data_IF_253309983026
#
_entry.id   IF_253309983026
#
_cell.length_a   1.000
_cell.length_b   1.000
_cell.length_c   1.000
_cell.angle_alpha   90.00
_cell.angle_beta   90.00
_cell.angle_gamma   90.00
#
_symmetry.space_group_name_H-M   'P 1'
#
loop_
_entity.id
_entity.type
_entity.pdbx_description
1 polymer ?
#
# COMPACT_ATOMS: atom_id res chain seq x y z
N UNK A 1 -54.70 16.45 -65.11
CA UNK A 1 -53.43 17.02 -64.78
C UNK A 1 -53.14 17.10 -63.23
N UNK A 2 -54.29 18.36 -62.63
CA UNK A 2 -53.70 19.47 -61.15
C UNK A 2 -53.98 17.89 -59.96
N UNK A 3 -55.20 16.95 -60.20
CA UNK A 3 -54.89 16.17 -58.98
C UNK A 3 -53.90 15.46 -59.02
N UNK A 4 -52.92 15.12 -60.01
CA UNK A 4 -51.83 14.11 -59.89
C UNK A 4 -50.58 14.75 -58.92
N UNK A 5 -50.81 16.31 -59.55
CA UNK A 5 -49.56 16.75 -58.54
C UNK A 5 -49.56 16.96 -57.71
N UNK A 6 -50.45 17.27 -56.91
CA UNK A 6 -51.35 17.67 -55.74
C UNK A 6 -51.01 16.56 -54.88
N UNK A 7 -51.47 14.82 -55.32
CA UNK A 7 -51.34 13.64 -54.51
C UNK A 7 -49.39 13.44 -54.51
N UNK A 8 -48.76 13.52 -55.84
CA UNK A 8 -47.35 13.55 -55.60
C UNK A 8 -46.57 14.58 -54.55
N UNK A 9 -47.53 15.98 -54.60
CA UNK A 9 -46.42 16.89 -53.12
C UNK A 9 -47.36 16.39 -52.09
N UNK A 10 -48.66 15.92 -51.58
CA UNK A 10 -49.22 15.02 -50.30
C UNK A 10 -48.49 13.97 -50.09
N UNK A 11 -48.18 13.45 -50.89
CA UNK A 11 -47.33 11.70 -50.39
C UNK A 11 -45.50 12.15 -50.30
N UNK A 12 -44.88 13.31 -51.06
CA UNK A 12 -43.21 13.39 -50.89
C UNK A 12 -43.45 14.49 -49.20
N UNK A 13 -44.56 15.37 -49.50
CA UNK A 13 -44.37 16.15 -47.79
C UNK A 13 -45.28 15.14 -46.88
N UNK A 14 -45.60 13.71 -46.69
CA UNK A 14 -45.94 12.65 -46.02
C UNK A 14 -44.40 11.82 -46.01
N UNK A 15 -43.85 11.68 -46.80
CA UNK A 15 -42.72 10.98 -46.43
C UNK A 15 -41.54 11.83 -45.94
N UNK A 16 -41.06 12.85 -46.36
CA UNK A 16 -40.58 14.14 -45.97
C UNK A 16 -40.24 14.50 -44.42
N UNK A 17 -42.09 14.60 -44.06
CA UNK A 17 -41.88 14.89 -43.03
C UNK A 17 -42.19 13.31 -41.91
N UNK A 18 -42.22 12.93 -42.20
CA UNK A 18 -41.62 11.27 -41.53
C UNK A 18 -40.38 11.18 -41.71
N UNK A 19 -39.48 11.07 -42.59
CA UNK A 19 -38.13 10.89 -42.32
C UNK A 19 -37.51 12.47 -42.04
N UNK A 20 -38.12 13.57 -41.24
CA UNK A 20 -37.13 14.61 -40.87
C UNK A 20 -37.85 14.74 -38.96
N UNK A 21 -39.04 14.04 -39.26
CA UNK A 21 -39.27 14.00 -37.78
C UNK A 21 -39.29 12.50 -37.15
N UNK A 22 -38.58 11.27 -37.57
CA UNK A 22 -38.19 10.05 -37.21
C UNK A 22 -36.22 10.67 -36.42
N UNK A 23 -35.63 11.40 -37.89
CA UNK A 23 -34.59 11.71 -37.45
C UNK A 23 -34.27 12.66 -36.25
N UNK A 24 -35.59 13.49 -35.74
CA UNK A 24 -35.52 15.01 -34.79
C UNK A 24 -35.71 13.87 -33.75
N UNK A 25 -36.58 12.68 -33.16
CA UNK A 25 -37.00 11.95 -32.19
C UNK A 25 -35.31 11.16 -31.69
N UNK A 26 -34.72 10.40 -33.20
CA UNK A 26 -33.36 9.96 -32.85
C UNK A 26 -32.61 10.75 -32.52
N UNK A 27 -32.21 11.84 -32.99
CA UNK A 27 -31.44 13.04 -32.76
C UNK A 27 -31.69 13.52 -30.73
N UNK A 28 -33.25 13.51 -30.87
CA UNK A 28 -33.75 13.87 -28.82
C UNK A 28 -33.37 12.90 -28.49
N UNK A 29 -33.46 11.64 -28.62
CA UNK A 29 -33.17 10.24 -28.01
C UNK A 29 -31.58 10.22 -27.64
N UNK A 30 -30.83 11.03 -28.57
CA UNK A 30 -29.71 10.64 -28.49
C UNK A 30 -28.67 11.57 -27.68
N UNK A 31 -29.41 12.74 -27.55
CA UNK A 31 -29.15 14.17 -26.71
C UNK A 31 -29.88 14.15 -25.28
N UNK A 32 -30.86 13.18 -25.16
CA UNK A 32 -31.37 12.50 -24.00
C UNK A 32 -30.83 11.64 -23.15
N UNK A 33 -30.28 10.75 -24.34
CA UNK A 33 -29.35 9.77 -23.98
C UNK A 33 -28.01 10.04 -23.47
N UNK A 34 -27.30 11.45 -24.05
CA UNK A 34 -26.31 11.54 -23.53
C UNK A 34 -26.07 12.60 -22.74
N UNK A 35 -27.20 12.88 -22.21
CA UNK A 35 -27.73 14.25 -21.09
C UNK A 35 -28.12 12.95 -19.69
N UNK A 36 -28.82 12.05 -20.01
CA UNK A 36 -28.90 11.19 -18.73
C UNK A 36 -27.64 10.27 -18.39
N UNK A 37 -26.90 9.74 -19.65
CA UNK A 37 -25.56 9.17 -19.60
C UNK A 37 -24.32 10.35 -18.64
N UNK A 38 -24.08 11.54 -19.24
CA UNK A 38 -23.83 12.90 -18.42
C UNK A 38 -24.02 12.75 -17.27
N UNK A 39 -25.25 12.83 -16.50
CA UNK A 39 -25.62 12.83 -15.13
C UNK A 39 -25.33 11.36 -14.80
N UNK A 40 -25.59 10.41 -15.34
CA UNK A 40 -25.06 9.29 -14.32
C UNK A 40 -23.32 9.14 -14.26
N UNK A 41 -22.50 9.57 -15.10
CA UNK A 41 -21.58 9.92 -15.04
C UNK A 41 -21.07 10.91 -14.57
N UNK A 42 -21.32 12.15 -14.08
CA UNK A 42 -21.44 13.02 -12.94
C UNK A 42 -21.59 12.75 -11.72
N UNK A 43 -22.42 11.02 -11.46
CA UNK A 43 -22.90 10.80 -10.47
C UNK A 43 -21.82 10.04 -9.31
N UNK A 44 -20.82 9.73 -10.53
CA UNK A 44 -19.76 8.79 -9.71
C UNK A 44 -18.69 10.07 -9.75
N UNK A 45 -18.67 10.90 -8.83
CA UNK A 45 -17.36 11.55 -8.65
C UNK A 45 -16.46 10.67 -7.82
N UNK A 46 -14.87 10.91 -8.60
CA UNK A 46 -14.09 9.82 -7.39
C UNK A 46 -12.85 10.61 -7.59
N UNK A 47 -11.77 10.15 -6.64
CA UNK A 47 -10.27 10.34 -6.06
C UNK A 47 -9.95 9.79 -7.08
N UNK A 48 -9.15 10.35 -7.65
CA UNK A 48 -8.39 10.14 -8.88
C UNK A 48 -6.33 10.59 -8.00
N UNK A 49 -5.99 9.60 -7.17
CA UNK A 49 -4.54 9.27 -6.65
C UNK A 49 -3.57 9.40 -8.11
N UNK A 50 -2.95 10.18 -8.16
CA UNK A 50 -1.75 10.48 -9.04
C UNK A 50 -0.50 9.86 -7.92
N UNK A 51 -0.16 9.16 -8.54
CA UNK A 51 1.51 8.63 -8.29
C UNK A 51 2.19 8.73 -9.67
N UNK A 52 2.99 9.41 -9.49
CA UNK A 52 4.34 9.54 -10.96
C UNK A 52 5.69 9.70 -9.97
N UNK A 53 6.10 8.26 -11.12
CA UNK A 53 7.55 8.02 -10.40
C UNK A 53 8.68 8.83 -10.80
N UNK A 54 8.64 9.61 -11.85
CA UNK A 54 9.35 11.20 -11.42
C UNK A 54 9.41 11.78 -10.75
N UNK A 55 9.06 11.96 -10.41
CA UNK A 55 8.73 12.61 -8.82
C UNK A 55 8.54 11.92 -7.33
N UNK A 56 7.64 11.13 -7.40
CA UNK A 56 8.25 9.99 -5.95
C UNK A 56 8.83 8.77 -6.45
N UNK A 57 9.51 8.29 -5.25
CA UNK A 57 9.84 6.86 -5.49
C UNK A 57 9.39 5.64 -5.70
N UNK A 58 10.00 4.89 -6.75
CA UNK A 58 9.16 3.31 -6.33
C UNK A 58 9.12 2.81 -4.99
N UNK A 59 9.49 2.96 -4.45
CA UNK A 59 9.31 2.16 -3.16
C UNK A 59 7.65 1.54 -2.20
N UNK A 60 8.10 0.76 -1.61
CA UNK A 60 6.77 -0.02 -0.67
C UNK A 60 6.31 1.25 0.39
N UNK A 61 7.16 1.97 1.27
CA UNK A 61 6.68 2.29 2.15
C UNK A 61 5.73 3.71 1.23
N UNK A 62 6.20 4.61 0.15
CA UNK A 62 5.71 5.33 0.03
C UNK A 62 4.16 5.26 -0.79
N UNK A 63 4.27 4.07 -1.03
CA UNK A 63 3.12 3.72 -2.10
C UNK A 63 1.89 3.38 -0.68
N UNK A 64 2.59 3.08 0.43
CA UNK A 64 1.68 2.50 1.62
C UNK A 64 1.19 3.38 2.20
N UNK A 65 1.66 4.96 2.23
CA UNK A 65 1.65 6.20 2.88
C UNK A 65 0.39 6.77 1.85
N UNK A 66 0.82 7.08 0.29
CA UNK A 66 0.00 7.12 -0.44
C UNK A 66 -1.56 6.69 -0.20
N UNK A 67 -1.56 5.18 -0.15
CA UNK A 67 -3.06 4.24 0.25
C UNK A 67 -3.82 5.42 1.44
N UNK A 68 -3.41 6.11 2.38
CA UNK A 68 -3.72 6.02 3.77
C UNK A 68 -4.11 7.63 3.24
N UNK A 69 -3.06 8.23 2.62
CA UNK A 69 -3.52 9.86 2.20
C UNK A 69 -4.82 9.77 1.29
N UNK A 70 -4.70 8.14 0.15
CA UNK A 70 -6.37 8.65 -0.67
C UNK A 70 -7.52 8.09 0.05
N UNK A 71 -7.34 7.34 1.51
CA UNK A 71 -8.15 7.11 1.98
C UNK A 71 -8.72 8.40 3.09
N UNK A 72 -7.56 9.35 3.16
CA UNK A 72 -7.97 9.95 4.43
C UNK A 72 -8.77 11.52 3.33
N UNK A 73 -8.23 11.85 1.71
CA UNK A 73 -8.73 12.45 1.09
C UNK A 73 -10.30 11.80 0.45
N UNK A 74 -10.98 10.58 0.13
CA UNK A 74 -12.15 10.17 -0.02
C UNK A 74 -12.89 10.84 1.14
N UNK A 75 -12.33 10.10 2.56
CA UNK A 75 -13.21 11.33 3.40
C UNK A 75 -13.49 12.47 3.43
N UNK A 76 -12.43 13.44 3.13
CA UNK A 76 -12.49 14.89 3.21
C UNK A 76 -13.96 15.15 2.12
N UNK A 77 -13.71 14.69 0.74
CA UNK A 77 -14.45 14.56 -0.19
C UNK A 77 -15.95 13.72 -0.28
N UNK A 78 -16.13 12.53 0.80
CA UNK A 78 -16.84 12.01 1.07
C UNK A 78 -17.27 11.56 -0.22
N UNK A 79 -16.45 10.61 -0.82
CA UNK A 79 -16.17 9.87 -2.11
C UNK A 79 -15.93 8.67 -1.52
N UNK A 80 -16.34 7.75 -2.66
CA UNK A 80 -16.34 6.10 -1.97
C UNK A 80 -15.45 5.14 -2.96
N UNK A 81 -15.11 6.11 -4.10
CA UNK A 81 -14.47 5.65 -4.97
C UNK A 81 -13.29 5.84 -5.12
N UNK A 82 -12.15 5.53 -5.51
CA UNK A 82 -10.48 5.87 -5.52
C UNK A 82 -10.09 5.08 -6.99
N UNK A 83 -9.15 5.68 -7.77
CA UNK A 83 -9.02 5.13 -8.52
C UNK A 83 -7.59 5.95 -8.85
N UNK A 84 -6.33 4.86 -9.27
CA UNK A 84 -5.19 5.03 -9.05
C UNK A 84 -4.44 5.05 -10.30
N UNK A 85 -3.22 5.99 -10.38
CA UNK A 85 -2.62 6.00 -11.61
C UNK A 85 -1.31 6.23 -11.42
N UNK A 86 -0.66 5.24 -11.91
CA UNK A 86 0.67 4.95 -11.83
C UNK A 86 1.53 5.90 -12.82
N UNK A 87 2.40 6.88 -13.17
CA UNK A 87 2.93 7.33 -14.33
C UNK A 87 4.30 7.42 -13.80
N UNK A 88 5.10 6.82 -15.21
CA UNK A 88 6.69 6.58 -15.41
C UNK A 88 7.18 7.07 -16.53
N UNK A 89 8.33 7.02 -17.13
CA UNK A 89 8.69 7.40 -18.36
C UNK A 89 9.72 6.10 -18.76
N UNK A 90 9.52 5.16 -19.84
CA UNK A 90 10.21 4.09 -20.24
C UNK A 90 11.94 4.38 -20.25
N UNK A 91 12.42 5.45 -20.44
CA UNK A 91 13.82 5.95 -20.80
C UNK A 91 14.16 6.45 -19.31
N UNK A 92 13.41 7.50 -18.64
CA UNK A 92 14.19 7.41 -16.96
C UNK A 92 12.85 7.41 -15.93
N UNK A 93 12.48 5.99 -15.72
CA UNK A 93 11.61 5.52 -15.08
C UNK A 93 10.83 6.11 -13.48
N UNK A 94 12.65 6.42 -13.20
CA UNK A 94 12.38 7.33 -11.89
C UNK A 94 13.20 8.58 -11.77
N UNK A 95 12.77 9.36 -10.68
CA UNK A 95 13.35 10.23 -10.38
C UNK A 95 15.43 10.43 -10.26
N UNK A 96 15.54 11.71 -10.00
CA UNK A 96 17.00 11.24 -10.17
C UNK A 96 17.43 11.19 -8.32
N UNK A 97 16.44 10.66 -7.60
CA UNK A 97 16.28 10.25 -6.45
C UNK A 97 17.66 9.62 -5.96
N UNK A 98 18.69 10.08 -5.10
CA UNK A 98 19.46 8.85 -4.43
C UNK A 98 19.41 7.67 -4.08
N UNK A 99 17.95 7.14 -3.77
CA UNK A 99 17.23 6.33 -2.96
C UNK A 99 17.06 5.27 -4.48
N UNK A 100 16.54 5.34 -5.18
CA UNK A 100 16.06 4.66 -6.47
C UNK A 100 16.92 4.78 -7.36
N UNK A 101 18.12 5.31 -7.45
CA UNK A 101 19.16 5.51 -8.62
C UNK A 101 19.84 4.52 -9.50
N UNK A 102 19.23 3.12 -8.23
CA UNK A 102 19.85 1.65 -8.87
C UNK A 102 18.78 1.05 -10.06
N UNK A 103 17.49 2.18 -9.72
CA UNK A 103 16.49 1.55 -10.70
C UNK A 103 16.68 1.97 -12.21
N UNK A 104 16.64 1.30 -13.23
CA UNK A 104 16.62 1.87 -14.54
C UNK A 104 15.84 1.21 -15.20
N UNK A 105 15.57 1.85 -16.69
CA UNK A 105 14.60 0.93 -17.54
C UNK A 105 14.79 -0.43 -17.77
N UNK A 106 15.82 -1.12 -17.30
CA UNK A 106 15.84 -2.77 -17.84
C UNK A 106 15.05 -3.01 -16.16
N UNK A 107 15.25 -2.50 -15.36
CA UNK A 107 14.95 -3.27 -13.94
C UNK A 107 13.49 -2.73 -13.65
N UNK A 108 12.90 -1.82 -14.14
CA UNK A 108 11.82 -1.04 -12.96
C UNK A 108 10.59 -1.74 -13.40
N UNK A 109 10.12 -2.17 -14.56
CA UNK A 109 8.93 -3.07 -14.38
C UNK A 109 9.06 -4.60 -13.07
N UNK A 110 10.02 -4.80 -13.21
CA UNK A 110 10.49 -5.75 -11.86
C UNK A 110 9.99 -4.85 -10.39
N UNK A 111 10.42 -3.73 -10.18
CA UNK A 111 10.48 -2.38 -9.08
C UNK A 111 8.65 -2.35 -9.20
N UNK A 112 8.17 -2.31 -10.41
CA UNK A 112 6.75 -1.83 -10.40
C UNK A 112 5.87 -3.06 -10.02
N UNK A 113 6.03 -4.38 -10.39
CA UNK A 113 5.27 -5.59 -9.98
C UNK A 113 5.21 -5.94 -8.54
N UNK A 114 6.27 -5.17 -7.68
CA UNK A 114 6.37 -5.28 -6.28
C UNK A 114 5.38 -4.59 -5.67
N UNK A 115 4.80 -3.55 -6.57
CA UNK A 115 3.66 -2.43 -5.76
C UNK A 115 2.50 -2.70 -5.96
N UNK A 116 2.12 -3.78 -7.13
CA UNK A 116 0.61 -4.25 -7.44
C UNK A 116 -0.18 -4.73 -6.19
N UNK A 117 0.58 -5.93 -5.55
CA UNK A 117 -0.36 -6.33 -4.06
C UNK A 117 -0.58 -5.42 -3.33
N UNK A 118 0.15 -4.05 -2.98
CA UNK A 118 -0.23 -2.80 -2.44
C UNK A 118 -1.17 -2.00 -2.73
N UNK A 119 -1.82 -1.97 -3.97
CA UNK A 119 -2.85 -1.31 -4.37
C UNK A 119 -4.30 -1.75 -3.92
N UNK A 120 -4.25 -3.37 -3.99
CA UNK A 120 -5.57 -4.27 -3.38
C UNK A 120 -5.26 -4.14 -1.71
N UNK A 121 -5.38 -2.93 -1.08
CA UNK A 121 -5.16 -3.01 -0.03
C UNK A 121 -6.21 -1.55 0.75
N UNK A 122 -6.68 -1.04 -0.47
CA UNK A 122 -7.20 0.20 -0.50
C UNK A 122 -8.69 -0.70 -0.61
N UNK A 123 -9.70 -0.40 -0.08
CA UNK A 123 -10.87 -1.07 0.27
C UNK A 123 -12.16 -0.10 -0.51
N UNK A 124 -11.89 1.18 -1.19
CA UNK A 124 -12.46 2.06 -1.89
C UNK A 124 -11.61 1.80 -3.41
N UNK A 125 -10.62 1.04 -3.95
CA UNK A 125 -10.13 1.00 -5.21
C UNK A 125 -10.90 0.72 -6.29
N UNK A 126 -11.21 1.23 -6.83
CA UNK A 126 -11.96 1.07 -8.13
C UNK A 126 -11.54 0.36 -9.73
N UNK A 127 -10.28 1.67 -10.16
CA UNK A 127 -9.54 1.45 -11.09
C UNK A 127 -8.27 1.44 -10.86
N UNK A 128 -7.17 0.44 -11.84
CA UNK A 128 -5.58 0.91 -11.62
C UNK A 128 -5.37 1.58 -13.45
N UNK A 129 -4.83 2.63 -13.37
CA UNK A 129 -4.08 3.02 -14.50
C UNK A 129 -2.75 3.17 -14.93
N UNK A 130 -2.07 2.74 -16.04
CA UNK A 130 -0.57 2.95 -15.89
C UNK A 130 -0.41 3.72 -16.98
N UNK A 131 0.80 4.93 -17.22
CA UNK A 131 0.79 5.52 -18.14
C UNK A 131 2.56 5.61 -18.38
N UNK A 132 2.61 5.28 -19.54
CA UNK A 132 4.19 5.02 -19.28
C UNK A 132 4.57 6.68 -19.95
N UNK A 133 3.83 7.43 -20.34
CA UNK A 133 3.94 8.88 -20.82
C UNK A 133 2.94 10.05 -20.52
N UNK A 134 3.78 11.08 -19.51
CA UNK A 134 2.92 12.09 -18.39
C UNK A 134 2.33 12.65 -19.75
N UNK A 135 2.51 13.05 -21.05
CA UNK A 135 1.73 13.43 -22.08
C UNK A 135 0.18 12.92 -22.19
N UNK A 136 0.54 11.33 -22.38
CA UNK A 136 -0.69 10.76 -22.79
C UNK A 136 -1.77 10.47 -21.36
N UNK A 137 -0.88 10.78 -20.18
CA UNK A 137 -1.82 11.00 -18.53
C UNK A 137 -2.54 12.40 -18.65
N UNK A 138 -1.94 13.18 -18.62
CA UNK A 138 -2.21 14.69 -18.84
C UNK A 138 -3.38 14.90 -19.66
N UNK A 139 -3.77 14.33 -21.05
CA UNK A 139 -4.44 14.09 -22.13
C UNK A 139 -5.74 13.28 -21.60
N UNK A 140 -5.73 12.31 -20.56
CA UNK A 140 -6.57 11.56 -20.19
C UNK A 140 -7.39 12.20 -18.82
N UNK A 141 -6.51 13.32 -18.13
CA UNK A 141 -6.91 14.05 -17.27
C UNK A 141 -7.77 15.12 -17.68
N UNK A 142 -6.83 15.88 -17.98
CA UNK A 142 -7.99 17.02 -19.57
C UNK A 142 -9.48 16.42 -19.70
N UNK A 143 -9.37 15.10 -20.36
CA UNK A 143 -10.86 14.31 -20.64
C UNK A 143 -11.87 13.85 -19.81
N UNK A 144 -11.43 13.74 -18.16
CA UNK A 144 -11.86 13.43 -17.47
C UNK A 144 -12.13 14.58 -16.26
N UNK A 145 -11.49 15.63 -16.08
CA UNK A 145 -11.55 16.48 -15.03
C UNK A 145 -13.13 16.67 -14.13
N UNK A 146 -14.00 16.13 -15.16
CA UNK A 146 -15.45 16.48 -14.71
C UNK A 146 -15.86 15.45 -13.35
N UNK A 147 -15.45 14.15 -13.65
CA UNK A 147 -15.38 12.76 -13.10
C UNK A 147 -14.01 12.66 -11.58
N UNK A 148 -12.94 13.65 -11.75
CA UNK A 148 -12.39 13.21 -10.63
C UNK A 148 -11.73 14.10 -9.48
N UNK A 149 -12.05 14.30 -8.34
CA UNK A 149 -10.76 15.48 -7.57
C UNK A 149 -9.36 14.64 -8.30
N UNK A 150 -8.57 15.06 -8.07
CA UNK A 150 -7.42 14.91 -8.82
C UNK A 150 -6.50 14.44 -7.13
N UNK A 151 -5.71 13.70 -6.89
CA UNK A 151 -4.62 14.24 -5.44
C UNK A 151 -3.68 13.70 -6.07
N UNK A 152 -2.50 14.29 -6.14
CA UNK A 152 -2.18 15.98 -5.56
C UNK A 152 -3.56 16.49 -6.54
N UNK A 153 -3.80 17.61 -6.27
CA UNK A 153 -4.81 18.68 -7.45
C UNK A 153 -4.01 19.17 -8.68
N UNK A 154 -4.68 19.05 -9.75
CA UNK A 154 -4.33 19.37 -11.06
C UNK A 154 -2.74 20.10 -10.69
N UNK A 155 -3.33 21.74 -10.59
CA UNK A 155 -2.27 22.59 -10.18
C UNK A 155 -0.84 21.94 -9.42
N UNK A 156 -1.09 21.53 -8.49
CA UNK A 156 0.12 20.74 -7.71
C UNK A 156 0.77 19.75 -8.38
N UNK A 157 0.12 18.68 -9.61
CA UNK A 157 1.19 17.51 -10.01
C UNK A 157 1.66 18.73 -11.22
N UNK A 158 1.01 19.66 -12.10
CA UNK A 158 1.87 20.43 -13.00
C UNK A 158 2.97 20.99 -12.56
N UNK A 159 3.16 21.66 -11.32
CA UNK A 159 4.63 21.88 -10.92
C UNK A 159 5.45 21.17 -10.82
N UNK A 160 5.24 19.83 -9.85
CA UNK A 160 5.87 18.77 -9.64
C UNK A 160 5.44 19.27 -7.68
N UNK A 161 4.95 20.24 -7.31
CA UNK A 161 4.77 20.68 -6.18
C UNK A 161 4.44 20.00 -4.78
N UNK A 162 3.36 19.43 -5.75
CA UNK A 162 2.47 18.26 -5.40
C UNK A 162 2.57 17.26 -4.09
N UNK A 163 4.58 16.45 -4.38
CA UNK A 163 4.77 15.93 -3.49
C UNK A 163 5.76 16.22 -2.57
N UNK A 164 6.29 17.61 -2.25
CA UNK A 164 7.61 17.79 -1.63
C UNK A 164 7.45 18.05 -0.10
N UNK A 165 5.67 18.29 0.33
CA UNK A 165 5.54 17.90 1.68
C UNK A 165 5.59 16.84 2.13
N UNK A 166 5.90 15.27 1.38
CA UNK A 166 5.97 14.33 1.85
C UNK A 166 4.11 13.77 2.09
N UNK A 167 3.78 12.35 2.55
CA UNK A 167 2.40 12.25 2.49
C UNK A 167 2.28 12.20 4.33
N UNK A 168 3.42 11.72 5.25
CA UNK A 168 3.18 11.93 6.44
C UNK A 168 3.21 13.41 7.20
N UNK A 169 3.30 14.66 6.63
CA UNK A 169 2.66 15.82 7.02
C UNK A 169 1.45 16.04 6.71
N UNK A 170 0.81 15.05 5.67
CA UNK A 170 -0.75 15.49 5.69
C UNK A 170 -1.39 14.91 6.30
N UNK A 171 -1.20 13.04 6.79
CA UNK A 171 -1.56 12.01 7.15
C UNK A 171 -1.68 12.78 8.71
N UNK A 172 -0.77 13.60 9.28
CA UNK A 172 -0.43 14.58 10.65
C UNK A 172 -1.47 15.22 10.83
N UNK A 173 -1.28 16.41 10.03
CA UNK A 173 -2.81 17.47 10.01
C UNK A 173 -4.07 16.73 9.97
N UNK A 174 -4.39 15.90 8.84
CA UNK A 174 -5.85 15.18 9.09
C UNK A 174 -5.88 14.63 10.37
N UNK A 175 -4.85 13.61 10.98
CA UNK A 175 -4.79 12.90 12.17
C UNK A 175 -5.72 14.52 13.43
N UNK A 176 -4.76 15.39 13.03
CA UNK A 176 -4.45 16.59 14.08
C UNK A 176 -6.27 17.30 14.41
N UNK A 177 -6.85 17.34 13.32
CA UNK A 177 -7.92 17.61 12.98
C UNK A 177 -9.21 16.69 13.26
N UNK A 178 -9.28 15.44 12.82
CA UNK A 178 -10.02 14.56 12.53
C UNK A 178 -10.29 13.46 13.76
N UNK A 179 -9.08 13.24 14.57
CA UNK A 179 -8.59 12.55 15.30
C UNK A 179 -8.75 10.98 15.18
N UNK A 180 -8.62 10.36 14.01
CA UNK A 180 -8.06 9.36 13.30
C UNK A 180 -7.99 9.41 11.88
N UNK A 181 -7.40 8.01 11.61
CA UNK A 181 -6.91 7.80 10.25
C UNK A 181 -7.91 6.18 9.63
N UNK A 182 -8.14 6.66 8.80
CA UNK A 182 -8.67 5.50 7.80
C UNK A 182 -7.69 4.41 7.56
N UNK A 183 -8.03 3.18 7.87
CA UNK A 183 -7.00 2.19 7.82
C UNK A 183 -7.79 1.54 6.54
N UNK A 184 -6.75 0.87 5.49
CA UNK A 184 -6.48 0.16 4.61
C UNK A 184 -6.37 -1.05 5.17
N UNK A 185 -7.52 -1.91 4.20
CA UNK A 185 -7.79 -3.48 4.46
C UNK A 185 -7.25 -4.30 3.79
N UNK A 186 -6.34 -5.41 4.69
CA UNK A 186 -5.79 -6.54 3.77
C UNK A 186 -7.26 -7.11 3.44
N UNK A 187 -6.66 -7.69 1.66
CA UNK A 187 -7.49 -8.69 1.10
C UNK A 187 -7.71 -10.03 2.22
N UNK A 188 -8.54 -10.57 2.01
CA UNK A 188 -9.39 -11.87 2.91
C UNK A 188 -8.30 -12.77 3.19
N UNK A 189 -8.51 -13.15 1.89
CA UNK A 189 -7.15 -14.19 1.96
C UNK A 189 -6.10 -14.06 2.02
N UNK A 190 -5.26 -13.03 2.22
CA UNK A 190 -3.81 -12.47 2.69
C UNK A 190 -3.68 -12.62 4.38
N UNK A 191 -4.95 -12.30 5.17
CA UNK A 191 -5.15 -12.61 6.34
C UNK A 191 -5.03 -14.30 6.52
N UNK A 192 -6.37 -14.53 6.03
CA UNK A 192 -6.15 -15.80 6.47
C UNK A 192 -5.05 -17.03 6.23
N UNK A 193 -4.93 -16.66 5.14
CA UNK A 193 -3.05 -17.46 4.38
C UNK A 193 -2.22 -17.11 5.76
N UNK A 194 -2.13 -15.83 6.26
CA UNK A 194 -1.46 -15.58 7.57
C UNK A 194 -1.44 -16.54 8.73
N UNK A 195 -2.68 -16.34 9.06
CA UNK A 195 -3.32 -16.81 10.47
C UNK A 195 -3.02 -19.06 9.78
N UNK A 196 -3.58 -19.20 8.26
CA UNK A 196 -3.00 -20.26 8.36
C UNK A 196 -1.94 -21.01 8.33
N UNK A 197 -0.72 -20.05 8.24
CA UNK A 197 0.37 -20.56 8.41
C UNK A 197 1.23 -20.32 9.80
N UNK A 198 0.56 -19.36 10.70
CA UNK A 198 0.80 -18.85 12.59
C UNK A 198 0.43 -20.55 12.87
N UNK A 199 -0.98 -21.23 12.61
CA UNK A 199 -1.16 -22.15 13.27
C UNK A 199 -0.69 -23.32 12.98
N UNK A 200 -0.19 -23.42 11.39
CA UNK A 200 0.59 -24.82 11.21
C UNK A 200 1.99 -24.86 12.07
N UNK A 201 2.65 -23.49 11.73
CA UNK A 201 4.06 -23.53 12.21
C UNK A 201 4.59 -22.84 13.15
N UNK A 202 3.94 -22.26 13.67
CA UNK A 202 3.99 -21.42 15.29
C UNK A 202 3.87 -22.33 16.34
N UNK A 203 3.10 -23.95 16.36
CA UNK A 203 2.66 -24.57 17.14
C UNK A 203 2.52 -24.47 17.99
N UNK A 204 1.43 -23.40 18.33
CA UNK A 204 0.82 -22.81 19.44
C UNK A 204 1.52 -21.78 20.04
N UNK A 205 2.97 -21.59 19.81
CA UNK A 205 3.97 -20.47 20.17
C UNK A 205 3.41 -18.68 19.53
N UNK A 206 3.83 -18.22 20.69
CA UNK A 206 3.77 -16.51 19.86
C UNK A 206 4.70 -16.51 18.58
N UNK A 207 4.20 -15.34 17.93
CA UNK A 207 4.96 -14.54 17.24
C UNK A 207 5.25 -13.35 16.42
N UNK A 208 6.38 -13.26 16.57
CA UNK A 208 6.95 -12.15 16.34
C UNK A 208 7.11 -11.82 14.74
N UNK A 209 6.58 -10.64 14.37
CA UNK A 209 6.92 -10.73 13.00
C UNK A 209 8.44 -9.96 12.91
N UNK A 210 9.47 -9.87 12.10
CA UNK A 210 10.38 -9.18 12.04
C UNK A 210 10.79 -8.66 10.67
N UNK A 211 11.39 -7.33 10.38
CA UNK A 211 11.68 -6.89 8.77
C UNK A 211 13.41 -6.63 9.20
N UNK A 212 13.95 -6.95 8.82
CA UNK A 212 15.40 -6.91 9.00
C UNK A 212 16.12 -6.25 7.97
N UNK A 213 15.93 -4.73 7.40
CA UNK A 213 16.81 -4.24 5.95
C UNK A 213 18.32 -4.33 6.24
N UNK A 214 18.57 -4.97 4.79
CA UNK A 214 20.13 -5.26 4.56
C UNK A 214 20.57 -4.52 3.12
N UNK A 215 20.31 -3.20 3.16
CA UNK A 215 20.19 -2.68 1.99
C UNK A 215 21.56 -1.64 1.43
N UNK A 216 22.50 -2.54 0.79
CA UNK A 216 23.74 -2.19 0.09
C UNK A 216 24.05 -0.87 -0.67
N UNK A 217 22.97 -0.50 -1.15
CA UNK A 217 23.18 0.87 -2.00
C UNK A 217 22.53 2.13 -1.42
N UNK A 218 21.95 2.07 -0.48
CA UNK A 218 21.48 3.42 0.14
C UNK A 218 20.75 3.04 1.25
N UNK A 219 21.49 4.23 1.95
CA UNK A 219 20.50 4.37 3.93
C UNK A 219 21.01 3.51 4.36
N UNK A 220 22.19 2.79 4.25
CA UNK A 220 23.16 1.80 4.97
C UNK A 220 23.06 2.14 6.63
N UNK A 221 23.00 3.57 6.56
CA UNK A 221 22.70 3.43 8.43
C UNK A 221 21.36 3.01 8.89
N UNK A 222 20.54 2.68 7.68
CA UNK A 222 19.38 2.19 8.48
C UNK A 222 19.64 0.53 7.95
N UNK A 223 20.31 -0.01 8.15
CA UNK A 223 20.42 -1.51 7.68
C UNK A 223 19.98 -1.54 9.43
N UNK A 224 20.00 -3.40 9.58
CA UNK A 224 20.14 -3.91 10.49
C UNK A 224 21.39 -4.61 10.66
N UNK A 225 22.11 -4.06 11.95
CA UNK A 225 23.37 -5.18 12.62
C UNK A 225 22.93 -6.72 12.74
N UNK A 226 23.37 -6.94 11.74
CA UNK A 226 23.10 -9.00 11.66
C UNK A 226 23.41 -9.57 13.00
N UNK A 227 24.69 -8.93 13.49
CA UNK A 227 25.60 -9.58 14.66
C UNK A 227 24.64 -9.40 16.09
N UNK A 228 24.10 -8.01 16.13
CA UNK A 228 23.00 -8.04 17.36
C UNK A 228 21.99 -8.55 17.35
N UNK A 229 21.02 -9.14 15.91
CA UNK A 229 19.69 -9.32 16.06
C UNK A 229 20.08 -11.03 16.04
N UNK A 230 21.21 -11.63 15.77
CA UNK A 230 21.68 -13.04 15.99
C UNK A 230 21.41 -13.19 17.65
N UNK A 231 22.47 -12.73 18.16
CA UNK A 231 22.61 -12.49 19.95
C UNK A 231 21.10 -12.29 20.26
N UNK A 232 20.43 -11.61 19.52
CA UNK A 232 19.16 -11.06 20.29
C UNK A 232 18.18 -12.19 20.62
N UNK A 233 17.71 -12.70 18.82
CA UNK A 233 17.30 -14.32 18.83
C UNK A 233 18.16 -15.13 19.54
N UNK A 234 19.17 -15.37 20.04
CA UNK A 234 19.83 -16.96 20.48
C UNK A 234 19.34 -16.23 22.16
N UNK A 235 19.56 -15.08 22.44
CA UNK A 235 18.91 -14.50 23.34
C UNK A 235 17.57 -14.95 24.27
N UNK A 236 16.12 -14.87 23.11
CA UNK A 236 15.12 -15.49 23.48
C UNK A 236 15.41 -16.87 23.28
N UNK A 237 15.51 -17.05 22.34
CA UNK A 237 15.75 -19.01 22.23
C UNK A 237 15.74 -19.79 23.63
N UNK A 238 16.30 -18.72 24.43
CA UNK A 238 17.03 -19.51 25.98
C UNK A 238 16.06 -18.99 27.00
N UNK A 239 15.37 -17.75 26.44
CA UNK A 239 14.54 -17.03 27.67
C UNK A 239 13.06 -17.33 27.25
N UNK A 240 12.82 -17.06 26.22
CA UNK A 240 11.32 -16.73 25.70
C UNK A 240 11.20 -18.58 24.98
N UNK A 241 10.61 -19.57 25.39
CA UNK A 241 10.63 -21.15 24.60
C UNK A 241 9.18 -20.95 23.67
N UNK A 242 8.50 -20.22 24.49
CA UNK A 242 6.56 -19.65 23.99
C UNK A 242 7.00 -19.03 22.93
N UNK A 243 7.85 -18.15 22.21
CA UNK A 243 7.82 -17.05 21.11
C UNK A 243 8.74 -17.97 19.87
N UNK A 244 7.46 -17.74 18.31
CA UNK A 244 8.83 -17.69 17.29
C UNK A 244 9.07 -16.52 16.72
N UNK A 245 10.13 -15.99 16.20
CA UNK A 245 10.41 -14.94 15.06
C UNK A 245 9.68 -15.44 13.64
N UNK A 246 9.13 -14.34 13.13
CA UNK A 246 9.01 -14.69 11.21
C UNK A 246 9.74 -13.75 10.58
N UNK A 247 10.73 -13.96 9.89
CA UNK A 247 11.46 -13.03 9.59
C UNK A 247 10.58 -12.68 7.97
N UNK A 248 10.56 -11.78 8.02
CA UNK A 248 9.95 -10.78 7.05
C UNK A 248 10.73 -9.97 5.67
N UNK A 249 11.22 -10.50 4.54
CA UNK A 249 12.41 -10.03 3.35
C UNK A 249 12.29 -10.66 2.11
N UNK A 250 13.56 -10.03 1.54
CA UNK A 250 13.85 -11.23 0.63
C UNK A 250 15.23 -12.49 1.28
N UNK A 251 15.40 -13.08 0.03
CA UNK A 251 16.08 -14.15 0.51
C UNK A 251 17.92 -13.74 0.61
N UNK A 252 17.95 -12.74 -0.90
CA UNK A 252 19.12 -12.13 0.14
C UNK A 252 19.97 -11.36 0.97
N UNK A 253 18.14 -11.02 1.90
CA UNK A 253 18.50 -10.30 3.33
C UNK A 253 19.42 -11.24 4.43
N UNK A 254 19.19 -12.42 4.06
CA UNK A 254 19.26 -13.37 5.17
C UNK A 254 20.31 -13.63 5.35
N UNK A 255 21.04 -14.16 6.58
CA UNK A 255 22.32 -14.66 6.97
C UNK A 255 21.81 -16.35 6.77
N UNK A 256 22.94 -17.22 6.70
CA UNK A 256 22.72 -18.88 6.81
C UNK A 256 22.82 -19.02 8.64
N UNK A 257 23.38 -18.30 9.35
CA UNK A 257 23.17 -18.75 10.72
C UNK A 257 22.14 -17.88 11.13
N UNK A 258 21.22 -17.57 11.03
CA UNK A 258 20.22 -17.25 11.36
C UNK A 258 18.89 -18.07 11.08
N UNK A 259 19.19 -19.23 9.92
CA UNK A 259 18.18 -20.49 9.44
C UNK A 259 18.80 -21.33 10.40
N UNK A 260 19.47 -21.47 10.94
CA UNK A 260 20.15 -22.97 11.95
C UNK A 260 19.41 -22.47 13.40
N UNK A 261 18.89 -21.21 13.58
CA UNK A 261 18.12 -20.73 14.89
C UNK A 261 16.16 -21.50 15.08
N UNK A 262 16.16 -22.33 15.51
CA UNK A 262 14.88 -23.24 15.91
C UNK A 262 13.60 -21.92 16.03
N UNK A 263 14.25 -20.55 16.84
CA UNK A 263 12.88 -19.97 17.02
C UNK A 263 12.61 -19.05 15.95
N UNK A 264 13.43 -18.94 14.77
CA UNK A 264 13.18 -18.52 13.76
C UNK A 264 12.73 -18.96 12.44
N UNK A 265 11.91 -18.06 11.81
CA UNK A 265 11.35 -19.06 10.32
C UNK A 265 10.97 -17.99 9.22
N UNK A 266 11.42 -18.09 8.55
CA UNK A 266 11.69 -17.44 7.00
C UNK A 266 10.74 -17.44 5.94
N UNK A 267 10.30 -16.52 5.77
CA UNK A 267 8.92 -16.37 4.94
C UNK A 267 9.22 -16.36 3.61
N UNK A 268 10.48 -16.15 2.89
CA UNK A 268 10.86 -16.07 1.54
C UNK A 268 10.80 -17.65 1.33
N UNK A 269 10.84 -18.39 1.75
CA UNK A 269 10.69 -20.07 1.50
C UNK A 269 9.50 -19.89 0.97
N UNK A 270 9.05 -19.81 1.25
CA UNK A 270 7.29 -19.59 1.30
C UNK A 270 6.55 -19.15 0.05
N UNK A 271 7.77 -18.01 -0.91
CA UNK A 271 7.06 -17.67 -1.83
C UNK A 271 5.76 -16.66 -1.53
N UNK A 272 6.06 -15.91 -0.47
CA UNK A 272 5.30 -14.75 0.48
C UNK A 272 5.40 -13.36 -1.01
N UNK A 273 3.80 -12.70 -1.04
CA UNK A 273 5.03 -11.26 -1.68
C UNK A 273 3.83 -10.24 -0.53
N UNK A 274 3.75 -9.18 -0.69
CA UNK A 274 3.83 -8.08 0.05
C UNK A 274 2.54 -7.82 0.81
N UNK A 275 1.65 -8.49 0.23
CA UNK A 275 0.13 -8.34 1.71
C UNK A 275 0.52 -9.20 2.09
N UNK A 276 1.51 -11.04 2.24
CA UNK A 276 1.53 -11.55 3.08
C UNK A 276 2.31 -11.04 3.94
N UNK A 277 3.57 -10.47 3.74
CA UNK A 277 4.18 -9.53 4.31
C UNK A 277 3.53 -8.42 5.71
N UNK A 278 2.64 -7.74 5.06
CA UNK A 278 1.70 -7.09 5.90
C UNK A 278 0.89 -7.83 6.63
N UNK A 279 -0.03 -9.06 6.50
CA UNK A 279 -0.79 -9.84 6.96
C UNK A 279 0.15 -10.49 8.04
N UNK A 280 1.59 -10.51 8.14
CA UNK A 280 2.05 -10.67 9.37
C UNK A 280 1.96 -9.91 9.86
N UNK A 281 2.58 -8.67 9.78
CA UNK A 281 2.50 -7.60 10.35
C UNK A 281 1.22 -7.47 11.52
N UNK A 282 -0.03 -7.70 10.73
CA UNK A 282 -0.82 -7.16 11.82
C UNK A 282 -1.28 -8.38 12.36
N UNK A 283 -1.19 -9.56 12.27
CA UNK A 283 -1.34 -10.70 12.66
C UNK A 283 -0.40 -11.28 14.03
N UNK A 284 0.53 -10.85 13.71
CA UNK A 284 1.55 -11.10 14.79
C UNK A 284 1.52 -10.21 16.38
N UNK A 285 1.93 -11.37 17.15
CA UNK A 285 1.62 -10.98 18.63
C UNK A 285 1.95 -8.81 18.69
N UNK A 286 3.35 -8.87 17.80
CA UNK A 286 3.53 -7.42 17.89
C UNK A 286 4.96 -7.62 16.62
N UNK A 287 5.52 -6.47 16.30
CA UNK A 287 6.36 -6.13 14.85
C UNK A 287 7.43 -5.35 15.21
N UNK A 288 8.55 -6.28 14.82
CA UNK A 288 9.72 -5.58 15.27
C UNK A 288 10.69 -5.20 13.58
N UNK A 289 10.94 -4.25 13.57
CA UNK A 289 11.80 -4.26 12.37
C UNK A 289 13.31 -2.61 12.53
N UNK A 290 13.48 -3.14 11.61
CA UNK A 290 14.41 -1.50 11.05
C UNK A 290 13.58 -1.09 10.45
N UNK A 291 13.72 0.82 10.57
CA UNK A 291 13.09 1.78 9.41
C UNK A 291 13.17 1.21 7.94
N UNK A 292 12.16 0.56 7.94
CA UNK A 292 12.08 0.21 6.14
C UNK A 292 10.70 0.67 5.71
N UNK A 293 9.79 0.09 4.72
CA UNK A 293 8.77 0.86 3.47
C UNK A 293 7.85 -0.25 4.44
N UNK A 294 7.95 -1.45 4.82
CA UNK A 294 6.93 -2.26 5.30
C UNK A 294 6.35 -1.55 7.10
N UNK A 295 7.48 -1.22 7.64
CA UNK A 295 7.19 -0.38 8.75
C UNK A 295 6.63 0.87 8.73
N UNK A 296 6.05 1.67 7.35
CA UNK A 296 5.14 2.13 7.21
C UNK A 296 3.68 1.80 7.57
N UNK A 297 3.35 0.60 7.37
CA UNK A 297 1.84 -0.01 7.73
C UNK A 297 2.15 0.12 9.10
N UNK A 298 2.81 -0.74 9.95
CA UNK A 298 2.75 -0.49 11.54
C UNK A 298 2.72 0.84 11.88
N UNK A 299 3.41 1.63 11.51
CA UNK A 299 3.27 3.11 12.20
C UNK A 299 2.23 4.00 11.51
N UNK A 300 1.16 3.48 10.54
CA UNK A 300 0.04 4.48 9.93
C UNK A 300 -0.65 3.24 11.14
N UNK A 301 -1.08 1.87 11.29
CA UNK A 301 -1.80 1.42 12.51
C UNK A 301 -1.84 1.37 13.88
N UNK A 302 -3.03 1.88 14.38
CA UNK A 302 -3.37 2.28 15.53
C UNK A 302 -3.62 0.72 16.49
N UNK A 303 -3.34 -0.38 16.11
CA UNK A 303 -3.80 -1.46 16.44
C UNK A 303 -2.57 -2.44 16.75
N UNK A 304 -1.65 -2.12 15.71
CA UNK A 304 -0.41 -2.74 15.75
C UNK A 304 1.19 -2.69 16.87
N UNK A 305 1.05 -3.40 17.46
CA UNK A 305 1.99 -2.61 18.68
C UNK A 305 3.92 -3.19 17.72
N UNK A 306 4.45 -2.18 17.52
CA UNK A 306 5.53 -2.19 17.32
C UNK A 306 6.62 -1.92 17.98
N UNK A 307 7.82 -2.13 17.47
CA UNK A 307 8.96 -1.39 17.90
C UNK A 307 10.04 -1.82 16.71
N UNK A 308 10.49 -0.06 16.17
CA UNK A 308 10.93 0.23 15.01
C UNK A 308 12.29 0.90 15.73
N UNK A 309 13.48 -0.01 15.54
CA UNK A 309 14.99 0.27 15.73
C UNK A 309 15.41 1.39 14.63
N UNK A 310 16.59 1.84 14.86
CA UNK A 310 17.61 2.28 13.70
C UNK A 310 16.93 2.95 12.95
N UNK A 311 15.85 4.05 13.56
CA UNK A 311 15.12 5.26 12.97
C UNK A 311 15.77 5.94 13.01
N UNK A 312 15.87 6.78 11.97
CA UNK A 312 16.22 7.69 11.78
C UNK A 312 15.64 9.36 10.95
N UNK A 313 15.83 10.44 11.24
CA UNK A 313 15.03 11.83 10.23
C UNK A 313 15.53 10.90 8.71
N UNK A 314 14.17 11.74 8.01
CA UNK A 314 13.96 11.77 6.76
C UNK A 314 15.33 13.13 6.46
N UNK A 315 16.20 12.21 5.11
CA UNK A 315 16.84 13.15 4.75
C UNK A 315 16.27 14.95 4.76
N UNK A 316 17.39 16.31 4.53
CA UNK A 316 16.54 17.44 4.61
C UNK A 316 15.52 17.46 3.23
N UNK A 317 15.69 16.90 2.38
CA UNK A 317 15.40 17.12 1.20
C UNK A 317 13.38 16.72 1.09
N UNK A 318 12.70 16.05 2.27
CA UNK A 318 11.62 15.66 2.65
C UNK A 318 10.76 16.81 3.30
N UNK A 319 11.50 18.01 3.80
CA UNK A 319 10.94 19.41 4.47
C UNK A 319 9.84 18.81 5.62
N UNK A 320 10.90 17.72 6.18
CA UNK A 320 9.84 17.26 8.29
C UNK A 320 10.92 18.07 8.98
N UNK A 321 10.93 19.06 8.84
CA UNK A 321 11.54 20.24 9.92
C UNK A 321 10.86 20.10 11.02
N UNK A 322 9.56 19.20 11.59
CA UNK A 322 8.76 19.05 12.33
C UNK A 322 9.02 17.40 12.94
N UNK A 323 10.34 16.32 11.96
CA UNK A 323 10.05 15.09 12.22
C UNK A 323 11.50 15.38 12.66
N UNK A 324 12.03 15.61 14.04
CA UNK A 324 13.15 15.36 15.05
C UNK A 324 13.44 14.34 15.76
N UNK A 325 14.51 13.74 15.92
CA UNK A 325 14.89 12.77 17.03
C UNK A 325 14.18 12.33 18.31
N UNK A 326 13.45 11.77 18.57
CA UNK A 326 12.46 11.62 20.38
C UNK A 326 10.89 12.03 19.20
N UNK A 327 10.82 12.53 18.14
CA UNK A 327 9.76 12.73 17.66
C UNK A 327 8.90 11.18 17.80
N UNK A 328 7.15 11.83 18.23
CA UNK A 328 6.44 10.34 18.39
C UNK A 328 5.29 10.86 17.81
N UNK A 329 4.58 10.04 16.75
CA UNK A 329 3.63 10.86 15.82
C UNK A 329 1.96 10.51 16.30
N UNK A 330 1.10 12.00 16.42
CA UNK A 330 0.54 12.04 17.35
C UNK A 330 -0.88 10.82 16.97
N UNK A 331 -0.73 10.03 16.54
CA UNK A 331 -1.74 8.92 16.16
C UNK A 331 -0.54 7.43 17.23
N UNK A 332 0.09 7.54 17.35
CA UNK A 332 1.07 6.33 18.22
C UNK A 332 1.10 6.18 19.45
N UNK A 333 0.63 5.25 19.89
CA UNK A 333 0.06 4.19 21.17
C UNK A 333 1.67 4.33 21.92
N UNK A 334 1.61 4.97 22.75
CA UNK A 334 2.76 5.50 23.27
C UNK A 334 3.07 4.40 24.45
N UNK A 335 2.29 3.35 24.87
CA UNK A 335 2.63 2.13 25.41
C UNK A 335 3.30 1.18 25.16
N UNK A 336 2.91 0.81 23.86
CA UNK A 336 2.66 0.03 22.57
C UNK A 336 3.20 -0.19 21.32
N UNK A 337 3.50 1.00 20.92
CA UNK A 337 4.21 1.43 19.86
C UNK A 337 5.98 2.38 19.99
N UNK A 338 6.83 1.83 19.74
CA UNK A 338 8.07 2.49 20.13
C UNK A 338 9.03 2.43 18.45
N UNK A 339 9.33 3.96 18.66
CA UNK A 339 10.26 4.35 17.60
C UNK A 339 11.96 5.10 18.24
N UNK A 340 12.42 3.60 18.03
CA UNK A 340 14.23 4.18 18.66
C UNK A 340 14.87 4.49 18.04
N UNK A 341 15.51 5.20 18.28
CA UNK A 341 16.47 6.56 17.28
C UNK A 341 17.99 5.80 17.35
N UNK A 342 18.64 5.56 16.40
CA UNK A 342 20.09 5.49 16.12
C UNK A 342 20.13 3.94 16.16
N UNK A 343 21.06 3.36 15.92
CA UNK A 343 21.37 2.08 15.69
C UNK A 343 20.98 0.93 16.67
N UNK A 344 20.30 0.10 16.17
CA UNK A 344 20.08 -1.29 17.04
C UNK A 344 21.23 -1.90 17.99
N UNK A 345 21.61 -2.03 19.05
CA UNK A 345 22.21 -2.91 19.77
C UNK A 345 21.82 -3.88 20.59
N UNK A 346 22.31 -5.15 20.62
CA UNK A 346 21.53 -6.35 21.43
C UNK A 346 21.22 -6.01 22.76
N UNK A 347 21.55 -4.77 23.48
CA UNK A 347 21.18 -3.79 24.47
C UNK A 347 19.60 -3.11 24.67
N UNK A 348 19.86 -2.96 23.43
CA UNK A 348 18.44 -1.87 22.78
C UNK A 348 16.99 -3.00 22.39
N UNK A 349 17.89 -3.73 21.96
CA UNK A 349 16.75 -4.80 21.26
C UNK A 349 15.92 -6.20 22.55
N UNK A 350 16.72 -5.99 23.01
CA UNK A 350 16.58 -6.91 24.20
C UNK A 350 15.89 -6.15 25.01
N UNK A 351 16.22 -4.84 25.86
CA UNK A 351 15.12 -4.15 26.64
C UNK A 351 14.03 -3.73 26.22
N UNK A 352 14.17 -3.06 24.42
CA UNK A 352 12.72 -2.98 24.39
C UNK A 352 11.49 -4.09 23.91
N UNK A 353 11.91 -5.36 23.42
CA UNK A 353 11.22 -6.18 23.63
C UNK A 353 10.47 -6.79 25.13
N UNK A 354 11.72 -7.14 25.83
CA UNK A 354 10.94 -7.20 27.13
C UNK A 354 10.06 -6.52 27.34
N UNK A 355 9.98 -5.00 27.66
CA UNK A 355 9.44 -4.16 27.77
C UNK A 355 7.86 -4.13 27.06
N UNK A 356 7.84 -4.34 25.63
CA UNK A 356 6.66 -4.64 24.85
C UNK A 356 5.71 -5.78 24.79
N UNK A 357 6.62 -6.81 25.18
CA UNK A 357 6.24 -8.72 25.52
C UNK A 357 5.65 -8.29 26.62
N UNK A 358 5.98 -7.82 27.78
CA UNK A 358 5.36 -7.31 29.10
C UNK A 358 4.04 -6.32 29.34
N UNK A 359 3.93 -5.67 28.45
CA UNK A 359 2.54 -4.92 27.97
C UNK A 359 1.64 -5.74 27.14
N UNK A 360 2.13 -6.49 26.16
CA UNK A 360 0.79 -6.75 24.92
C UNK A 360 -0.13 -7.91 25.72
N UNK A 361 -1.34 -7.70 25.12
CA UNK A 361 -2.13 -8.59 25.71
C UNK A 361 -2.34 -9.84 24.67
N UNK A 362 -1.72 -10.81 25.38
CA UNK A 362 -1.73 -11.94 24.83
C UNK A 362 -2.59 -12.80 24.67
N UNK A 363 -3.87 -12.91 25.63
CA UNK A 363 -4.91 -13.37 25.38
C UNK A 363 -5.74 -12.63 24.54
N UNK A 364 -5.87 -11.49 24.50
CA UNK A 364 -6.47 -10.94 23.10
C UNK A 364 -6.31 -11.02 21.72
N UNK A 365 -4.75 -10.85 21.75
CA UNK A 365 -4.10 -11.71 20.58
C UNK A 365 -4.86 -13.63 20.34
N UNK A 366 -4.69 -14.07 20.89
CA UNK A 366 -5.23 -15.54 21.00
C UNK A 366 -6.54 -15.54 20.05
N UNK A 367 -7.16 -14.66 21.04
CA UNK A 367 -8.75 -14.41 20.86
C UNK A 367 -9.13 -13.94 19.54
N UNK A 368 -8.09 -13.00 18.46
CA UNK A 368 -8.27 -12.38 17.52
C UNK A 368 -7.78 -12.90 16.56
N UNK A 369 -6.90 -13.89 16.83
CA UNK A 369 -6.54 -14.78 15.93
C UNK A 369 -7.17 -16.17 15.40
N UNK A 370 -8.26 -16.26 16.41
CA UNK A 370 -8.80 -17.50 16.47
C UNK A 370 -8.46 -18.79 15.38
N UNK A 371 -7.42 -19.23 15.76
CA UNK A 371 -7.03 -20.47 15.19
C UNK A 371 -7.30 -21.66 15.17
N UNK A 372 -8.76 -21.69 15.59
CA UNK A 372 -9.44 -23.12 15.79
C UNK A 372 -10.27 -23.16 14.24
N UNK A 373 -10.99 -21.54 13.66
CA UNK A 373 -11.88 -21.97 12.67
C UNK A 373 -10.62 -21.59 11.25
N UNK A 374 -9.73 -21.51 11.75
CA UNK A 374 -8.84 -21.45 10.47
C UNK A 374 -8.19 -22.96 9.65
N UNK A 375 -8.90 -23.11 8.01
CA UNK A 375 -8.50 -23.97 6.96
C UNK A 375 -7.29 -23.64 6.76
N UNK A 376 -6.11 -24.88 7.02
CA UNK A 376 -4.62 -24.72 6.50
C UNK A 376 -4.89 -24.59 5.03
N UNK A 377 -6.20 -25.74 4.67
CA UNK A 377 -6.32 -26.07 3.05
C UNK A 377 -5.72 -24.20 2.35
N UNK A 378 -5.63 -23.47 2.76
CA UNK A 378 -5.42 -21.92 1.88
C UNK A 378 -4.01 -22.22 2.16
N UNK A 379 -2.86 -22.51 2.42
CA UNK A 379 -1.60 -22.72 2.30
C UNK A 379 -1.13 -23.14 1.14
N UNK A 380 -2.52 -24.46 0.53
CA UNK A 380 -1.94 -24.96 -0.90
C UNK A 380 -2.44 -24.53 -2.01
N UNK A 381 -3.27 -23.12 -1.93
CA UNK A 381 -4.00 -22.94 -3.11
C UNK A 381 -2.72 -22.15 -4.09
N UNK A 382 -3.32 -22.56 -5.59
CA UNK A 382 -2.55 -23.01 -6.65
C UNK A 382 -1.53 -22.11 -7.21
N UNK A 383 -0.90 -21.15 -6.03
CA UNK A 383 0.32 -20.19 -6.56
C UNK A 383 1.16 -20.57 -5.89
N UNK A 384 1.37 -21.30 -4.69
CA UNK A 384 2.69 -21.33 -3.97
C UNK A 384 3.58 -22.69 -3.83
N UNK A 385 3.24 -23.54 -4.10
CA UNK A 385 4.01 -25.08 -3.70
C UNK A 385 3.59 -25.65 -4.63
N UNK A 386 5.24 -26.17 -5.71
CA UNK A 386 4.98 -27.63 -5.93
C UNK A 386 5.64 -28.11 -5.09
N UNK A 387 5.74 -28.98 -4.26
CA UNK A 387 6.17 -30.02 -3.22
C UNK A 387 7.01 -30.50 -3.59
N UNK A 388 7.28 -30.87 -5.18
CA UNK A 388 7.96 -32.21 -5.83
C UNK A 388 9.67 -31.62 -5.85
N UNK A 389 10.15 -30.40 -4.81
CA UNK A 389 11.72 -29.86 -5.45
C UNK A 389 12.18 -29.49 -4.22
N UNK A 390 11.41 -30.10 -3.31
CA UNK A 390 12.34 -29.70 -1.65
C UNK A 390 12.45 -31.11 -0.91
N UNK A 391 12.89 -32.24 -1.88
CA UNK A 391 13.81 -33.59 -1.21
C UNK A 391 14.74 -33.62 -1.20
#
# INVERSE_FOLDING_TARGET
MSKITDFFKHVVFERWYKMNFVGFFRFMKYLLGNKLKTNKLAREKRILGINDFKVTDVAIGNMLEFQYRLLCEAYIHKLDKIDIVLVYDPERPVGHWKYTSWINRDNFHYHLAELFPLLNINQKLGSVFIFNSRSNFELFLNQNHKRYIACPSTFKYANDLGFARGNFGFLRDFYEREKFLPQPELPKMASLWARAFIKKNAGGKYIVAVNLRTNRFFGAHRNADMNAWQKFFQYCLKKHSDIVFVILGRKSDMSEELKELSNVIFTPEYNVNMQHTLAFIKHSLFYMATSSGPASFAILSKDIPYIIVSFHAPDAHFNYNWFKPGFIFPWQNEELQRLVWGQATIEILIKEFENLFNKVDKSRWRKNLDLENVDESVLEWPYLIDKSKSK
#
